data_IF_268691015486
#
_entry.id   IF_268691015486
#
_cell.length_a   1.000
_cell.length_b   1.000
_cell.length_c   1.000
_cell.angle_alpha   90.00
_cell.angle_beta   90.00
_cell.angle_gamma   90.00
#
_symmetry.space_group_name_H-M   'P 1'
#
loop_
_entity.id
_entity.type
_entity.pdbx_description
1 polymer ?
#
# COMPACT_ATOMS: atom_id res chain seq x y z
N UNK A 1 -30.15 -48.56 -9.87
CA UNK A 1 -29.40 -49.17 -10.90
C UNK A 1 -28.33 -48.41 -11.15
N UNK A 2 -26.77 -48.74 -10.62
CA UNK A 2 -25.73 -48.22 -9.79
C UNK A 2 -24.98 -47.36 -11.55
N UNK A 3 -25.26 -46.43 -11.69
CA UNK A 3 -23.65 -45.84 -12.84
C UNK A 3 -22.82 -46.76 -12.79
N UNK A 4 -22.38 -47.65 -13.11
CA UNK A 4 -20.94 -48.00 -13.42
C UNK A 4 -20.22 -46.83 -14.27
N UNK A 5 -19.70 -46.31 -13.31
CA UNK A 5 -18.29 -45.03 -13.95
C UNK A 5 -17.40 -45.60 -14.73
N UNK A 6 -17.71 -44.79 -16.01
CA UNK A 6 -16.21 -45.32 -17.05
C UNK A 6 -15.33 -45.30 -16.97
N UNK A 7 -14.43 -45.83 -17.10
CA UNK A 7 -12.73 -45.77 -17.12
C UNK A 7 -12.09 -44.26 -17.45
N UNK A 8 -13.05 -43.71 -18.39
CA UNK A 8 -12.50 -42.61 -18.88
C UNK A 8 -12.89 -41.84 -17.20
N UNK A 9 -13.96 -41.67 -16.69
CA UNK A 9 -13.91 -41.10 -15.71
C UNK A 9 -13.14 -41.00 -14.20
N UNK A 10 -12.61 -42.25 -14.04
CA UNK A 10 -11.67 -42.24 -13.14
C UNK A 10 -9.98 -42.11 -13.74
N UNK A 11 -9.64 -41.86 -14.90
CA UNK A 11 -8.75 -41.57 -15.52
C UNK A 11 -8.22 -39.84 -15.49
N UNK A 12 -9.34 -39.48 -15.83
CA UNK A 12 -10.32 -37.89 -15.74
C UNK A 12 -9.85 -37.52 -14.10
N UNK A 13 -10.29 -37.67 -13.06
CA UNK A 13 -9.97 -37.69 -12.02
C UNK A 13 -8.98 -38.23 -11.30
N UNK A 14 -7.89 -38.70 -11.98
CA UNK A 14 -6.53 -39.81 -11.49
C UNK A 14 -5.48 -38.28 -12.06
N UNK A 15 -5.45 -37.54 -13.04
CA UNK A 15 -5.25 -36.51 -13.40
C UNK A 15 -5.43 -35.25 -12.85
N UNK A 16 -6.69 -35.23 -12.41
CA UNK A 16 -7.32 -34.33 -11.80
C UNK A 16 -6.05 -34.28 -10.19
N UNK A 17 -6.34 -35.30 -9.45
CA UNK A 17 -6.01 -35.42 -8.41
C UNK A 17 -4.07 -35.45 -8.39
N UNK A 18 -3.96 -35.95 -9.09
CA UNK A 18 -2.12 -35.46 -9.77
C UNK A 18 -1.46 -33.82 -10.13
N UNK A 19 -3.06 -33.36 -10.82
CA UNK A 19 -2.62 -31.85 -11.00
C UNK A 19 -2.70 -30.50 -9.28
N UNK A 20 -3.65 -31.32 -8.94
CA UNK A 20 -4.11 -30.82 -7.26
C UNK A 20 -2.66 -31.01 -6.51
N UNK A 21 -2.26 -32.04 -6.89
CA UNK A 21 -1.09 -32.72 -5.93
C UNK A 21 0.47 -31.54 -6.61
N UNK A 22 -0.15 -31.73 -7.72
CA UNK A 22 1.67 -30.83 -8.13
C UNK A 22 1.23 -29.67 -7.66
N UNK A 23 -0.50 -28.60 -7.81
CA UNK A 23 -0.11 -27.24 -7.68
C UNK A 23 0.32 -27.88 -6.05
N UNK A 24 -0.40 -28.31 -5.54
CA UNK A 24 -0.14 -28.16 -3.78
C UNK A 24 1.32 -28.20 -3.27
N UNK A 25 2.23 -28.68 -4.28
CA UNK A 25 3.72 -28.86 -3.38
C UNK A 25 4.15 -27.27 -4.48
N UNK A 26 3.92 -26.81 -5.17
CA UNK A 26 4.00 -25.37 -5.78
C UNK A 26 3.72 -24.36 -4.74
N UNK A 27 5.15 -23.52 -4.96
CA UNK A 27 4.77 -22.17 -4.26
C UNK A 27 3.78 -21.65 -5.04
N UNK A 28 2.60 -21.03 -4.49
CA UNK A 28 1.93 -20.30 -4.10
C UNK A 28 1.40 -18.97 -5.70
N UNK A 29 1.26 -18.62 -6.50
CA UNK A 29 1.29 -17.66 -7.51
C UNK A 29 -0.33 -17.10 -7.67
N UNK A 30 -0.68 -15.98 -7.20
CA UNK A 30 -1.53 -15.17 -7.56
C UNK A 30 -2.21 -15.08 -9.42
N UNK A 31 -3.14 -15.16 -9.26
CA UNK A 31 -3.25 -15.02 -10.74
C UNK A 31 -4.57 -13.85 -10.97
N UNK A 32 -4.35 -12.88 -12.10
CA UNK A 32 -4.33 -11.43 -13.14
C UNK A 32 -5.49 -11.00 -12.04
N UNK A 33 -6.85 -11.95 -11.51
CA UNK A 33 -7.74 -11.35 -11.67
C UNK A 33 -7.91 -11.32 -10.00
N UNK A 34 -7.55 -12.43 -9.20
CA UNK A 34 -7.78 -12.24 -8.02
C UNK A 34 -6.51 -10.31 -7.10
N UNK A 35 -5.67 -10.17 -8.02
CA UNK A 35 -5.13 -8.91 -7.41
C UNK A 35 -6.33 -7.92 -7.88
N UNK A 36 -7.10 -7.99 -8.10
CA UNK A 36 -8.42 -6.77 -8.11
C UNK A 36 -9.53 -7.31 -7.40
N UNK A 37 -9.85 -8.67 -6.41
CA UNK A 37 -10.75 -8.55 -5.54
C UNK A 37 -10.53 -8.33 -4.66
N UNK A 38 -11.00 -7.80 -3.47
CA UNK A 38 -11.39 -7.94 -2.05
C UNK A 38 -9.86 -6.89 -1.30
N UNK A 39 -10.03 -5.94 -2.22
CA UNK A 39 -9.12 -4.94 -1.63
C UNK A 39 -9.77 -3.80 -0.27
N UNK A 40 -9.33 -3.90 0.91
CA UNK A 40 -9.91 -3.45 1.43
C UNK A 40 -9.53 -1.49 1.92
N UNK A 41 -9.87 -0.71 2.33
CA UNK A 41 -10.01 0.19 2.92
C UNK A 41 -9.76 0.22 4.37
N UNK A 42 -8.41 1.13 4.76
CA UNK A 42 -8.11 1.44 6.34
C UNK A 42 -8.31 2.84 6.33
N UNK A 43 -8.18 3.32 7.33
CA UNK A 43 -8.18 4.66 8.01
C UNK A 43 -7.08 4.69 8.95
N UNK A 44 -6.11 5.56 8.40
CA UNK A 44 -5.33 6.08 9.71
C UNK A 44 -5.16 7.53 10.50
N UNK A 45 -5.28 7.85 11.84
CA UNK A 45 -5.14 8.79 12.12
C UNK A 45 -3.78 9.07 12.23
N UNK A 46 -2.84 10.37 11.82
CA UNK A 46 -1.45 10.80 12.12
C UNK A 46 -1.20 12.11 12.61
N UNK A 47 -2.66 12.14 13.51
CA UNK A 47 -2.43 12.73 15.25
C UNK A 47 -1.49 12.74 15.77
N UNK A 48 -0.25 13.74 16.23
CA UNK A 48 0.58 12.75 17.28
C UNK A 48 1.35 11.59 16.27
N UNK A 49 1.68 11.31 15.70
CA UNK A 49 2.05 10.03 14.63
C UNK A 49 3.60 10.59 14.31
N UNK A 50 4.40 9.41 15.07
CA UNK A 50 5.91 9.90 14.20
C UNK A 50 6.04 9.80 12.87
N UNK A 51 6.24 10.44 11.68
CA UNK A 51 6.13 10.68 10.46
C UNK A 51 6.40 8.69 9.75
N UNK A 52 7.68 8.86 10.31
CA UNK A 52 8.51 7.55 9.23
C UNK A 52 8.09 6.40 9.90
N UNK A 53 7.61 6.14 11.34
CA UNK A 53 6.91 4.62 11.69
C UNK A 53 5.91 4.42 11.16
N UNK A 54 4.65 5.74 11.05
CA UNK A 54 3.52 5.82 10.29
C UNK A 54 3.53 5.21 8.75
N UNK A 55 4.89 6.09 8.14
CA UNK A 55 4.98 5.61 6.79
C UNK A 55 5.89 4.18 6.64
N UNK A 56 6.00 3.66 7.52
CA UNK A 56 6.49 2.04 7.04
C UNK A 56 5.18 1.21 7.47
N UNK A 57 4.70 1.52 8.15
CA UNK A 57 3.29 0.75 8.49
C UNK A 57 2.02 0.63 7.31
N UNK A 58 1.70 2.01 6.96
CA UNK A 58 1.42 2.46 5.51
C UNK A 58 2.13 1.79 4.20
N UNK A 59 3.26 1.84 3.69
CA UNK A 59 4.18 1.54 2.74
C UNK A 59 3.75 -0.41 2.96
N UNK A 60 4.07 -0.89 3.77
CA UNK A 60 3.58 -2.44 4.10
C UNK A 60 2.34 -2.65 3.63
N UNK A 61 1.14 -2.38 3.69
CA UNK A 61 -0.29 -2.29 3.63
C UNK A 61 -0.62 -2.25 2.52
N UNK A 62 0.21 -0.64 1.67
CA UNK A 62 -0.19 -0.38 0.48
C UNK A 62 0.59 -1.41 -0.97
N UNK A 63 1.49 -2.02 -0.19
CA UNK A 63 2.49 -3.07 -1.09
C UNK A 63 1.32 -4.63 -0.66
N UNK A 64 1.09 -4.54 0.24
CA UNK A 64 0.46 -5.78 0.61
C UNK A 64 1.04 -7.01 1.32
N UNK A 65 2.46 -6.69 1.65
CA UNK A 65 3.15 -7.32 2.76
C UNK A 65 2.75 -8.18 4.14
N UNK A 66 1.12 -7.60 4.38
CA UNK A 66 0.94 -8.08 5.20
C UNK A 66 -0.52 -8.94 5.43
N UNK A 67 -0.53 -9.62 4.20
CA UNK A 67 -1.44 -10.62 3.20
C UNK A 67 -0.35 -11.67 3.13
N UNK A 68 -0.66 -12.92 3.95
CA UNK A 68 -0.14 -14.21 3.28
C UNK A 68 -0.15 -14.89 1.76
N UNK A 69 -0.71 -13.67 0.84
CA UNK A 69 -0.85 -13.93 -0.53
C UNK A 69 -0.09 -12.98 -1.09
N UNK A 70 0.86 -12.45 -0.72
CA UNK A 70 2.23 -11.31 -0.98
C UNK A 70 2.35 -12.15 -2.11
N UNK A 71 2.75 -11.50 -3.49
CA UNK A 71 3.09 -11.85 -4.79
C UNK A 71 4.36 -10.59 -4.81
N UNK A 72 5.69 -10.55 -5.34
CA UNK A 72 6.27 -9.49 -5.12
C UNK A 72 6.00 -8.41 -6.86
N UNK A 73 6.30 -9.66 -7.62
CA UNK A 73 5.14 -8.89 -9.17
C UNK A 73 3.98 -8.86 -9.30
N UNK A 74 2.55 -9.20 -8.19
CA UNK A 74 1.62 -8.59 -8.33
C UNK A 74 1.04 -7.38 -7.41
N UNK A 75 -0.07 -6.96 -7.74
CA UNK A 75 -0.18 -5.77 -7.07
C UNK A 75 -1.30 -6.35 -5.82
N UNK A 76 -1.07 -6.75 -4.79
CA UNK A 76 -2.25 -7.35 -3.62
C UNK A 76 -2.57 -6.35 -2.93
N UNK A 77 -2.13 -5.41 -2.61
CA UNK A 77 -1.94 -4.04 -1.50
C UNK A 77 -3.41 -3.48 -1.36
N UNK A 78 -3.55 -3.09 -0.28
CA UNK A 78 -5.49 -2.46 -0.10
C UNK A 78 -4.80 -0.63 0.10
N UNK A 79 -6.20 -0.32 0.13
CA UNK A 79 -6.08 1.43 0.18
C UNK A 79 -5.82 1.92 1.48
N UNK A 80 -5.36 2.73 1.62
CA UNK A 80 -4.88 3.26 2.73
C UNK A 80 -5.36 5.23 2.88
N UNK A 81 -6.06 5.60 3.26
CA UNK A 81 -6.67 6.95 3.95
C UNK A 81 -5.92 6.98 5.01
N UNK A 82 -5.60 8.39 5.02
CA UNK A 82 -4.59 9.28 6.00
C UNK A 82 -5.51 10.00 6.14
N UNK A 83 -6.06 10.62 7.49
CA UNK A 83 -6.55 11.83 8.39
C UNK A 83 -5.23 12.61 9.42
N UNK A 84 -5.58 13.59 9.20
CA UNK A 84 -4.88 14.27 10.07
C UNK A 84 -3.15 14.95 9.63
N UNK A 85 -3.18 14.76 8.70
CA UNK A 85 -1.41 15.08 7.93
C UNK A 85 -1.48 16.20 8.38
N UNK A 86 -1.67 17.13 8.33
CA UNK A 86 -1.24 18.30 9.42
C UNK A 86 -0.61 18.32 10.59
N UNK A 87 -1.11 17.17 11.17
CA UNK A 87 -0.61 17.03 12.62
C UNK A 87 0.13 15.76 13.18
N UNK A 88 0.91 15.36 11.71
CA UNK A 88 2.11 14.51 11.76
C UNK A 88 3.62 15.15 12.91
N UNK A 89 4.55 14.39 13.18
CA UNK A 89 4.94 14.61 14.66
C UNK A 89 6.42 14.22 13.46
N UNK A 90 7.57 14.83 13.53
CA UNK A 90 8.72 14.91 13.03
C UNK A 90 9.49 15.00 14.76
N UNK A 91 10.98 14.20 15.00
CA UNK A 91 11.32 14.08 16.46
C UNK A 91 12.73 15.43 15.94
N UNK A 92 12.88 16.47 17.27
CA UNK A 92 14.03 16.89 17.02
C UNK A 92 13.82 18.09 16.65
N UNK A 93 15.10 18.65 16.21
CA UNK A 93 14.97 19.50 14.93
C UNK A 93 15.00 19.55 13.77
N UNK A 94 13.90 18.76 13.22
CA UNK A 94 14.02 18.60 11.75
C UNK A 94 12.83 19.05 11.33
N UNK A 95 11.85 19.92 11.83
CA UNK A 95 11.00 20.71 11.67
C UNK A 95 11.74 21.86 10.62
N UNK A 96 12.69 22.30 11.52
CA UNK A 96 12.92 23.37 10.57
C UNK A 96 14.37 22.80 9.95
N UNK A 97 15.32 21.96 10.06
CA UNK A 97 16.17 21.44 9.42
C UNK A 97 16.30 20.80 8.44
N UNK A 98 15.31 20.05 8.02
CA UNK A 98 14.67 18.96 7.14
C UNK A 98 14.24 19.83 6.03
N UNK A 99 15.28 19.50 4.62
CA UNK A 99 14.86 20.58 3.35
C UNK A 99 14.59 19.69 2.26
N UNK A 100 13.13 19.82 2.14
CA UNK A 100 12.88 19.41 0.77
C UNK A 100 13.96 20.14 -0.80
N UNK A 101 14.32 19.43 -1.42
CA UNK A 101 14.73 20.14 -2.62
C UNK A 101 13.95 19.06 -3.89
N UNK A 102 14.13 20.03 -5.01
CA UNK A 102 13.46 20.33 -6.40
C UNK A 102 14.10 20.84 -7.38
N UNK A 103 14.31 20.31 -8.56
CA UNK A 103 14.89 21.12 -9.57
C UNK A 103 14.40 21.15 -10.87
N UNK A 104 14.28 22.08 -11.76
CA UNK A 104 13.55 22.42 -12.72
C UNK A 104 14.13 21.56 -14.08
N UNK A 105 15.34 21.45 -13.44
CA UNK A 105 17.01 21.09 -15.15
C UNK A 105 17.17 22.19 -15.88
N UNK A 106 16.84 23.45 -14.96
CA UNK A 106 17.54 24.72 -15.67
C UNK A 106 18.65 24.98 -14.99
N UNK A 107 19.97 25.72 -15.48
CA UNK A 107 20.55 26.04 -14.76
C UNK A 107 20.07 27.28 -13.58
N UNK A 108 20.22 27.11 -12.01
CA UNK A 108 19.89 27.59 -11.13
C UNK A 108 18.32 27.75 -10.76
N UNK A 109 18.04 26.35 -11.33
CA UNK A 109 16.71 25.38 -11.33
C UNK A 109 16.02 24.97 -9.73
N UNK A 110 17.39 25.31 -8.61
CA UNK A 110 17.23 24.52 -7.61
C UNK A 110 16.12 25.45 -6.57
N UNK A 111 15.04 24.54 -6.31
CA UNK A 111 14.17 24.78 -5.55
C UNK A 111 13.86 24.23 -3.93
N UNK A 112 14.80 25.31 -3.06
CA UNK A 112 14.27 24.28 -1.46
C UNK A 112 13.25 25.13 -0.45
N UNK A 113 12.51 24.00 0.26
CA UNK A 113 11.43 24.29 0.94
C UNK A 113 12.32 23.80 2.06
N UNK A 114 11.84 24.21 3.24
CA UNK A 114 11.90 23.54 5.04
C UNK A 114 10.46 22.89 5.17
N UNK A 115 10.58 21.67 5.87
CA UNK A 115 9.52 20.84 6.14
C UNK A 115 8.15 22.11 6.95
N UNK A 116 8.53 23.03 7.69
CA UNK A 116 8.19 23.76 8.20
C UNK A 116 7.03 24.63 6.99
N UNK A 117 7.48 25.05 5.80
CA UNK A 117 7.12 26.10 5.06
C UNK A 117 6.31 24.43 4.20
N UNK A 118 6.89 23.44 3.98
CA UNK A 118 5.23 22.26 3.18
C UNK A 118 4.56 22.11 4.21
N UNK A 119 4.69 22.30 5.35
CA UNK A 119 3.28 21.79 6.16
C UNK A 119 2.09 22.46 5.88
N UNK A 120 2.79 24.38 6.03
CA UNK A 120 2.00 25.53 6.05
C UNK A 120 1.09 25.70 4.60
N UNK A 121 2.12 24.67 3.44
CA UNK A 121 0.85 24.91 2.25
C UNK A 121 0.79 23.69 1.35
N UNK A 122 1.04 22.54 1.80
CA UNK A 122 0.88 21.01 1.52
C UNK A 122 1.28 20.00 2.66
N UNK A 123 0.89 20.26 3.70
CA UNK A 123 0.93 19.13 4.83
C UNK A 123 0.94 17.56 3.78
N UNK A 124 0.07 17.27 3.12
CA UNK A 124 -0.04 16.02 2.67
C UNK A 124 1.44 15.30 1.92
N UNK A 125 2.19 16.48 1.30
CA UNK A 125 3.06 16.07 0.44
C UNK A 125 4.30 15.44 1.52
N UNK A 126 4.32 16.05 2.73
CA UNK A 126 5.07 15.42 3.55
C UNK A 126 5.47 13.41 3.91
N UNK A 127 3.77 13.07 3.83
CA UNK A 127 3.32 11.70 4.31
C UNK A 127 3.83 11.20 2.90
N UNK A 128 3.52 12.12 1.66
CA UNK A 128 3.22 11.14 0.77
C UNK A 128 4.57 10.62 0.04
N UNK A 129 5.29 12.06 0.35
CA UNK A 129 7.04 11.73 -0.33
C UNK A 129 8.04 10.84 0.97
N UNK A 130 7.74 10.98 2.11
CA UNK A 130 7.85 9.78 2.73
C UNK A 130 7.82 8.29 2.58
N UNK A 131 6.16 8.24 1.98
CA UNK A 131 5.88 7.06 1.61
C UNK A 131 6.52 5.94 0.56
N UNK A 132 6.04 7.09 -0.67
CA UNK A 132 6.60 7.03 -1.77
C UNK A 132 8.22 6.56 -1.83
N UNK A 133 9.24 7.31 -0.88
CA UNK A 133 10.33 6.42 -1.01
C UNK A 133 10.07 5.47 -0.13
N UNK A 134 9.28 4.71 0.32
CA UNK A 134 9.55 3.11 0.87
C UNK A 134 9.08 2.18 -0.26
N UNK A 135 8.41 2.52 -1.34
CA UNK A 135 7.49 2.07 -2.29
C UNK A 135 8.80 2.11 -2.93
N UNK A 136 8.74 0.36 -4.17
CA UNK A 136 9.61 0.46 -5.22
C UNK A 136 8.92 1.44 -6.33
N UNK A 137 10.40 1.47 -6.61
CA UNK A 137 10.46 2.53 -7.85
C UNK A 137 9.99 2.27 -9.59
N UNK A 138 8.76 1.46 -9.56
CA UNK A 138 8.74 1.33 -10.88
C UNK A 138 7.01 1.29 -10.73
N UNK A 139 6.45 1.22 -12.42
CA UNK A 139 5.47 1.47 -12.40
C UNK A 139 4.27 0.82 -11.63
N UNK A 140 4.92 -0.11 -10.93
CA UNK A 140 3.65 -0.98 -9.81
C UNK A 140 3.83 0.01 -8.47
N UNK A 141 4.69 0.42 -8.13
CA UNK A 141 4.71 1.32 -6.88
C UNK A 141 4.26 3.26 -7.21
N UNK A 142 3.81 2.85 -8.48
CA UNK A 142 3.29 4.28 -8.98
C UNK A 142 1.87 3.97 -8.38
N UNK A 143 1.11 2.71 -8.91
CA UNK A 143 0.12 2.14 -8.79
C UNK A 143 0.12 2.51 -7.40
N UNK A 144 0.85 1.79 -6.82
CA UNK A 144 0.56 1.52 -5.36
C UNK A 144 0.17 3.05 -4.44
N UNK A 145 1.00 3.93 -4.74
CA UNK A 145 0.70 5.12 -4.29
C UNK A 145 -0.26 5.76 -4.67
N UNK A 146 -1.22 5.43 -5.68
CA UNK A 146 -1.99 5.94 -6.36
C UNK A 146 -3.58 5.54 -5.33
N UNK A 147 -3.05 4.64 -4.34
CA UNK A 147 -4.32 3.84 -3.29
C UNK A 147 -3.78 4.84 -2.23
N UNK A 148 -3.42 5.60 -2.09
CA UNK A 148 -2.43 6.37 -0.79
C UNK A 148 -3.62 7.56 -0.99
N UNK A 149 -4.26 7.91 0.11
CA UNK A 149 -5.21 9.26 -0.01
C UNK A 149 -4.90 10.04 1.75
N UNK A 150 -4.74 11.04 1.16
CA UNK A 150 -4.08 11.85 2.72
C UNK A 150 -4.88 13.20 2.24
N UNK A 151 -5.56 13.53 3.93
CA UNK A 151 -6.14 14.96 3.80
C UNK A 151 -5.86 15.09 5.26
N UNK A 152 -5.52 16.28 5.24
CA UNK A 152 -4.44 17.33 5.87
C UNK A 152 -5.79 17.58 7.08
N UNK A 153 -7.20 17.66 6.89
CA UNK A 153 -8.00 17.69 8.20
C UNK A 153 -8.47 16.12 8.73
N UNK A 154 -9.37 16.31 9.83
CA UNK A 154 -9.70 14.64 10.36
C UNK A 154 -11.20 14.12 9.55
N UNK A 155 -12.00 14.79 8.43
CA UNK A 155 -12.67 14.16 7.63
C UNK A 155 -11.98 13.79 6.06
N UNK A 156 -12.79 12.82 5.61
CA UNK A 156 -12.51 12.47 4.93
C UNK A 156 -14.01 11.76 3.69
N UNK A 157 -13.96 12.12 2.35
CA UNK A 157 -14.82 11.53 1.84
C UNK A 157 -15.16 9.89 1.22
N UNK A 158 -14.61 9.11 1.81
CA UNK A 158 -14.28 8.00 1.15
C UNK A 158 -15.49 6.97 2.02
N UNK A 159 -16.67 7.39 2.86
CA UNK A 159 -17.39 6.81 3.91
C UNK A 159 -18.30 5.82 2.98
N UNK A 160 -18.53 5.56 2.08
CA UNK A 160 -18.98 4.53 1.46
C UNK A 160 -18.17 3.68 1.19
N UNK A 161 -16.67 3.48 1.33
CA UNK A 161 -15.80 2.38 1.75
C UNK A 161 -15.97 1.54 2.61
N UNK A 162 -16.11 2.09 3.59
CA UNK A 162 -16.76 1.27 4.91
C UNK A 162 -14.76 0.92 5.55
N UNK A 163 -14.06 2.12 5.54
CA UNK A 163 -12.66 2.05 5.82
C UNK A 163 -12.92 1.83 7.28
N UNK A 164 -11.59 0.46 7.65
CA UNK A 164 -11.19 -0.24 8.73
C UNK A 164 -10.36 0.52 9.73
N UNK A 165 -10.19 0.84 10.85
CA UNK A 165 -8.98 1.36 11.45
C UNK A 165 -8.26 0.37 11.55
N UNK A 166 -6.90 1.36 10.49
CA UNK A 166 -5.58 0.49 10.61
C UNK A 166 -4.54 0.35 12.39
N UNK A 167 -4.57 -0.77 12.79
CA UNK A 167 -3.83 -0.93 14.23
C UNK A 167 -2.13 -0.29 13.61
N UNK A 168 -1.96 1.12 14.48
CA UNK A 168 -0.41 0.98 13.94
C UNK A 168 0.11 0.31 15.35
N UNK A 169 0.96 -0.86 14.78
CA UNK A 169 2.15 -1.45 15.61
C UNK A 169 3.09 -0.73 16.67
N UNK A 170 2.91 -0.84 17.97
CA UNK A 170 3.59 -0.13 18.73
C UNK A 170 4.96 0.20 18.78
#
# INVERSE_FOLDING_TARGET
MQARRTPADETVRRLLDKEREIVERRTWSPKGFEAHLGKKWYVVDAEGKTLGRIATIIASTLRGKDKPTFAPHMDMGDFVVVVNAAKVVLTGKKETQKVYYSHSNYPGGLRQRTVQQVRQSHPERILESAVRGMLPRNSMGEKQLKKLKIYAGPTHPHLSQAPEPLELGR
#
